data_IF_362646830938
#
_entry.id   IF_362646830938
#
_cell.length_a   1.000
_cell.length_b   1.000
_cell.length_c   1.000
_cell.angle_alpha   90.00
_cell.angle_beta   90.00
_cell.angle_gamma   90.00
#
_symmetry.space_group_name_H-M   'P 1'
#
loop_
_entity.id
_entity.type
_entity.pdbx_description
1 polymer ?
#
# COMPACT_ATOMS: atom_id res chain seq x y z
N UNK A 1 -23.82 3.98 -11.00
CA UNK A 1 -24.04 3.73 -9.31
C UNK A 1 -24.43 2.70 -8.88
N UNK A 2 -26.06 2.66 -9.41
CA UNK A 2 -26.55 0.99 -8.95
C UNK A 2 -26.00 -0.19 -9.04
N UNK A 3 -25.35 -0.10 -10.42
CA UNK A 3 -24.66 -1.32 -11.26
C UNK A 3 -23.64 -2.03 -10.82
N UNK A 4 -22.30 -0.96 -10.18
CA UNK A 4 -21.66 -1.11 -9.20
C UNK A 4 -21.90 -1.89 -8.03
N UNK A 5 -22.97 -1.00 -7.04
CA UNK A 5 -22.94 -1.22 -5.58
C UNK A 5 -24.00 -3.04 -5.52
N UNK A 6 -24.64 -3.08 -6.68
CA UNK A 6 -25.49 -4.40 -6.97
C UNK A 6 -24.15 -5.73 -7.07
N UNK A 7 -23.23 -5.17 -8.56
CA UNK A 7 -21.93 -5.93 -8.76
C UNK A 7 -20.98 -6.54 -7.08
N UNK A 8 -21.09 -5.46 -6.53
CA UNK A 8 -20.14 -5.39 -5.42
C UNK A 8 -20.48 -6.20 -4.25
N UNK A 9 -21.78 -5.46 -3.74
CA UNK A 9 -22.13 -6.52 -3.04
C UNK A 9 -22.74 -8.08 -3.44
N UNK A 10 -22.69 -8.26 -4.49
CA UNK A 10 -23.19 -9.86 -4.77
C UNK A 10 -21.56 -10.45 -5.15
N UNK A 11 -20.70 -9.83 -5.29
CA UNK A 11 -19.27 -10.38 -5.34
C UNK A 11 -19.08 -10.63 -3.55
N UNK A 12 -18.99 -9.81 -2.89
CA UNK A 12 -18.74 -10.15 -1.60
C UNK A 12 -19.43 -10.65 -1.08
N UNK A 13 -20.88 -10.99 -1.22
CA UNK A 13 -21.76 -11.70 -0.52
C UNK A 13 -21.24 -13.20 -1.06
N UNK A 14 -20.78 -13.46 -2.03
CA UNK A 14 -20.18 -14.58 -3.05
C UNK A 14 -19.02 -14.82 -2.13
N UNK A 15 -18.20 -13.85 -2.06
CA UNK A 15 -16.97 -14.61 -1.45
C UNK A 15 -16.67 -14.97 -0.37
N UNK A 16 -17.16 -14.03 0.93
CA UNK A 16 -17.66 -14.06 2.51
C UNK A 16 -18.30 -15.77 2.55
N UNK A 17 -19.31 -16.13 1.30
CA UNK A 17 -20.29 -17.02 1.79
C UNK A 17 -19.41 -18.49 1.71
N UNK A 18 -18.30 -18.25 0.00
CA UNK A 18 -17.56 -19.71 -0.15
C UNK A 18 -16.14 -19.21 0.69
N UNK A 19 -15.61 -18.19 2.00
CA UNK A 19 -15.11 -18.46 2.72
C UNK A 19 -15.31 -18.91 3.86
N UNK A 20 -16.54 -19.06 4.22
CA UNK A 20 -17.21 -19.85 5.36
C UNK A 20 -17.34 -21.42 5.15
N UNK A 21 -16.98 -21.44 4.04
CA UNK A 21 -17.04 -23.14 3.70
C UNK A 21 -15.82 -24.34 4.48
N UNK A 22 -16.12 -25.10 5.58
CA UNK A 22 -15.15 -25.85 5.66
C UNK A 22 -14.06 -26.33 4.70
N UNK A 23 -14.21 -26.57 3.86
CA UNK A 23 -13.53 -27.08 3.06
C UNK A 23 -12.42 -25.84 2.20
N UNK A 24 -12.53 -24.52 2.53
CA UNK A 24 -12.11 -23.61 1.77
C UNK A 24 -10.87 -23.27 2.97
N UNK A 25 -11.91 -23.02 4.12
CA UNK A 25 -10.69 -23.24 5.43
C UNK A 25 -9.53 -23.56 5.39
N UNK A 26 -10.24 -25.03 5.24
CA UNK A 26 -8.89 -26.30 5.40
C UNK A 26 -7.65 -25.98 4.78
N UNK A 27 -8.31 -25.73 3.02
CA UNK A 27 -7.31 -26.01 2.47
C UNK A 27 -6.65 -24.71 1.55
N UNK A 28 -7.31 -23.79 1.70
CA UNK A 28 -6.81 -22.22 2.03
C UNK A 28 -6.24 -21.58 2.85
N UNK A 29 -7.59 -21.49 3.52
CA UNK A 29 -7.31 -20.57 4.86
C UNK A 29 -6.46 -20.51 5.78
N UNK A 30 -6.54 -21.91 5.83
CA UNK A 30 -5.72 -22.63 7.26
C UNK A 30 -3.98 -22.42 6.75
N UNK A 31 -3.73 -22.97 5.55
CA UNK A 31 -2.52 -23.05 5.07
C UNK A 31 -1.67 -21.40 5.15
N UNK A 32 -2.84 -20.89 4.12
CA UNK A 32 -2.17 -19.24 4.01
C UNK A 32 -2.01 -18.78 5.76
N UNK A 33 -3.10 -18.92 6.27
CA UNK A 33 -2.77 -18.85 8.14
C UNK A 33 -1.59 -18.97 8.48
N UNK A 34 -1.17 -20.24 8.16
CA UNK A 34 0.13 -21.07 8.78
C UNK A 34 1.67 -20.09 8.30
N UNK A 35 1.53 -19.93 6.81
CA UNK A 35 2.34 -18.87 5.88
C UNK A 35 2.45 -17.75 6.58
N UNK A 36 1.36 -17.12 6.47
CA UNK A 36 1.60 -15.91 7.65
C UNK A 36 2.17 -16.12 8.88
N UNK A 37 2.11 -17.08 9.94
CA UNK A 37 2.56 -17.16 10.98
C UNK A 37 4.16 -17.39 10.98
N UNK A 38 4.26 -18.30 9.92
CA UNK A 38 5.88 -18.60 9.44
C UNK A 38 6.30 -16.90 9.18
N UNK A 39 6.13 -16.71 8.50
CA UNK A 39 6.65 -15.09 8.11
C UNK A 39 6.50 -14.24 8.75
N UNK A 40 6.14 -13.85 9.67
CA UNK A 40 5.63 -13.39 11.13
C UNK A 40 7.31 -13.56 11.90
N UNK A 41 6.88 -15.26 12.21
CA UNK A 41 8.10 -15.48 13.59
C UNK A 41 9.78 -15.35 12.39
N UNK A 42 9.55 -15.50 10.86
CA UNK A 42 11.20 -15.04 10.79
C UNK A 42 11.25 -13.28 10.47
N UNK A 43 10.07 -12.69 10.35
CA UNK A 43 10.82 -11.52 10.73
C UNK A 43 10.77 -11.11 12.19
N UNK A 44 10.30 -11.59 13.14
CA UNK A 44 10.92 -11.17 14.49
C UNK A 44 11.96 -11.70 15.09
N UNK A 45 12.24 -12.96 14.66
CA UNK A 45 13.68 -13.44 14.60
C UNK A 45 14.89 -12.73 14.81
N UNK A 46 14.95 -11.72 13.75
CA UNK A 46 16.00 -10.90 13.59
C UNK A 46 16.02 -9.73 14.77
N UNK A 47 15.28 -9.96 15.93
CA UNK A 47 15.31 -9.42 16.69
C UNK A 47 15.14 -10.08 17.97
N UNK A 48 14.18 -10.79 18.07
CA UNK A 48 13.50 -11.64 18.99
C UNK A 48 14.20 -13.27 18.72
N UNK A 49 14.97 -14.08 18.88
CA UNK A 49 15.44 -15.63 18.37
C UNK A 49 14.23 -16.48 19.07
N UNK A 50 13.29 -15.90 20.32
CA UNK A 50 12.58 -16.38 20.61
C UNK A 50 11.40 -17.26 20.14
N UNK A 51 10.96 -16.56 19.06
CA UNK A 51 9.69 -16.86 18.53
C UNK A 51 10.05 -17.58 17.25
N UNK A 52 8.97 -18.10 17.31
CA UNK A 52 8.54 -19.88 17.02
C UNK A 52 7.29 -20.10 16.21
N UNK A 53 7.10 -20.32 14.93
CA UNK A 53 5.32 -20.53 14.56
C UNK A 53 5.41 -22.12 14.43
N UNK A 54 4.39 -22.53 14.45
CA UNK A 54 3.64 -23.50 14.62
C UNK A 54 2.13 -23.62 13.95
N UNK A 55 2.03 -24.36 12.90
CA UNK A 55 0.83 -23.99 11.79
C UNK A 55 0.41 -22.27 11.95
N UNK A 56 -0.52 -22.16 12.52
CA UNK A 56 -1.04 -20.95 12.57
C UNK A 56 -0.79 -20.05 13.58
N UNK A 57 -0.01 -20.42 14.99
CA UNK A 57 0.12 -20.28 16.07
C UNK A 57 1.71 -19.74 16.29
N UNK A 58 1.45 -18.27 16.66
CA UNK A 58 3.52 -17.59 16.84
C UNK A 58 3.20 -18.11 18.09
N UNK A 59 4.62 -18.35 18.63
CA UNK A 59 4.61 -18.70 19.69
C UNK A 59 6.00 -17.87 20.65
N UNK A 60 6.12 -17.66 21.49
CA UNK A 60 7.48 -17.78 22.62
C UNK A 60 7.84 -18.82 23.37
N UNK A 61 8.88 -19.27 22.88
CA UNK A 61 9.55 -20.47 23.45
C UNK A 61 9.94 -20.27 25.07
N UNK A 62 10.52 -19.14 25.22
CA UNK A 62 11.02 -18.50 26.60
C UNK A 62 10.17 -18.52 27.48
N UNK A 63 9.15 -17.95 27.10
CA UNK A 63 7.71 -17.86 28.10
C UNK A 63 6.86 -18.55 27.92
N UNK A 64 6.49 -19.50 26.68
CA UNK A 64 5.24 -20.67 26.67
C UNK A 64 4.34 -19.68 26.47
N UNK A 65 4.08 -18.62 25.89
CA UNK A 65 3.13 -17.67 25.51
C UNK A 65 2.55 -18.08 24.09
N UNK A 66 1.48 -18.25 23.45
CA UNK A 66 1.57 -18.20 22.40
C UNK A 66 0.02 -17.26 21.28
N UNK A 67 0.21 -16.95 20.39
CA UNK A 67 -0.66 -16.17 19.63
C UNK A 67 -2.01 -16.88 18.28
N UNK A 68 -2.80 -17.45 18.73
CA UNK A 68 -3.00 -18.27 17.57
C UNK A 68 -3.99 -17.53 16.01
N UNK A 69 -3.66 -17.02 15.17
CA UNK A 69 -4.13 -16.07 14.50
C UNK A 69 -5.29 -16.84 13.55
N UNK A 70 -6.12 -16.55 13.75
CA UNK A 70 -7.89 -17.34 13.33
C UNK A 70 -8.16 -16.36 12.32
N UNK A 71 -8.83 -17.11 11.73
CA UNK A 71 -10.30 -16.19 10.26
C UNK A 71 -10.50 -14.79 11.26
N UNK A 72 -10.60 -14.31 9.98
CA UNK A 72 -10.75 -12.78 10.62
C UNK A 72 -9.67 -11.78 10.99
N UNK A 73 -8.55 -12.34 11.27
CA UNK A 73 -6.88 -11.44 11.39
C UNK A 73 -5.57 -11.78 10.86
N UNK A 74 -5.80 -13.05 9.42
CA UNK A 74 -5.09 -13.54 8.81
C UNK A 74 -5.03 -12.67 7.32
N UNK A 75 -6.02 -11.41 7.61
CA UNK A 75 -5.95 -10.29 5.75
C UNK A 75 -6.99 -10.85 5.03
N UNK A 76 -7.51 -12.60 5.00
CA UNK A 76 -7.96 -12.61 3.73
C UNK A 76 -9.34 -11.94 3.42
N UNK A 77 -10.29 -11.42 4.85
CA UNK A 77 -12.00 -11.06 4.23
C UNK A 77 -11.40 -9.56 4.22
N UNK A 78 -10.79 -9.08 5.02
CA UNK A 78 -9.97 -7.27 4.00
C UNK A 78 -9.43 -7.78 2.28
N UNK A 79 -8.95 -8.27 2.42
CA UNK A 79 -8.96 -9.41 0.57
C UNK A 79 -9.91 -9.28 -0.40
N UNK A 80 -10.69 -9.95 0.11
CA UNK A 80 -11.70 -10.24 -0.47
C UNK A 80 -12.61 -8.79 -0.58
N UNK A 81 -12.67 -8.23 0.66
CA UNK A 81 -13.49 -6.49 0.12
C UNK A 81 -12.64 -5.60 -0.70
N UNK A 82 -11.24 -5.57 -0.97
CA UNK A 82 -10.71 -5.12 -2.10
C UNK A 82 -10.83 -5.75 -2.95
N UNK A 83 -11.53 -7.17 -3.04
CA UNK A 83 -11.14 -7.42 -4.45
C UNK A 83 -12.15 -7.21 -5.01
N UNK A 84 -13.68 -7.00 -4.59
CA UNK A 84 -14.83 -7.31 -4.17
C UNK A 84 -14.92 -5.78 -5.13
N UNK A 85 -14.74 -4.82 -4.24
CA UNK A 85 -14.28 -3.41 -4.97
C UNK A 85 -13.79 -3.00 -6.09
N UNK A 86 -12.61 -3.81 -6.68
CA UNK A 86 -11.41 -3.53 -7.69
C UNK A 86 -12.49 -4.25 -8.95
N UNK A 87 -13.18 -5.30 -8.74
CA UNK A 87 -13.97 -6.33 -10.03
C UNK A 87 -14.95 -5.54 -10.08
N UNK A 88 -15.73 -4.68 -9.16
CA UNK A 88 -17.15 -4.40 -9.30
C UNK A 88 -16.73 -2.94 -10.49
N UNK A 89 -15.74 -1.88 -10.40
CA UNK A 89 -14.99 -0.79 -10.68
C UNK A 89 -14.82 -1.13 -12.05
N UNK A 90 -16.06 -0.07 -12.81
CA UNK A 90 -15.42 0.06 -14.15
C UNK A 90 -14.35 0.12 -14.79
N UNK A 91 -13.27 -0.30 -15.09
CA UNK A 91 -11.77 0.19 -15.39
C UNK A 91 -10.82 -1.04 -16.06
N UNK A 92 -9.55 -0.59 -16.73
CA UNK A 92 -9.57 -1.68 -17.45
C UNK A 92 -8.85 -3.10 -17.08
N UNK A 93 -9.05 -4.27 -17.44
CA UNK A 93 -7.82 -5.33 -16.54
C UNK A 93 -6.75 -4.88 -16.17
N UNK A 94 -5.67 -4.60 -16.87
CA UNK A 94 -4.49 -4.42 -16.66
C UNK A 94 -4.81 -3.63 -15.15
N UNK A 95 -5.28 -2.24 -15.16
CA UNK A 95 -5.21 -1.72 -14.15
C UNK A 95 -6.15 -2.09 -12.75
N UNK A 96 -7.09 -3.14 -12.62
CA UNK A 96 -7.54 -3.80 -12.22
C UNK A 96 -6.71 -4.99 -11.76
N UNK A 97 -5.62 -5.94 -12.14
CA UNK A 97 -4.85 -6.55 -11.87
C UNK A 97 -3.66 -6.18 -10.98
N UNK A 98 -2.98 -4.82 -11.42
CA UNK A 98 -2.39 -3.89 -10.76
C UNK A 98 -2.58 -4.00 -9.50
N UNK A 99 -3.50 -2.98 -9.60
CA UNK A 99 -4.42 -2.40 -8.43
C UNK A 99 -4.15 -3.74 -6.99
N UNK A 100 -5.50 -4.90 -7.82
CA UNK A 100 -5.20 -6.16 -6.90
C UNK A 100 -4.00 -6.31 -6.37
N UNK A 101 -2.98 -6.66 -6.75
CA UNK A 101 -1.49 -6.80 -6.29
C UNK A 101 -1.07 -5.84 -5.52
N UNK A 102 -1.04 -4.51 -5.63
CA UNK A 102 -0.70 -3.80 -4.89
C UNK A 102 -1.08 -4.08 -3.43
N UNK A 103 -2.45 -4.05 -3.82
CA UNK A 103 -3.54 -3.40 -2.57
C UNK A 103 -3.47 -4.73 -1.50
N UNK A 104 -3.59 -6.06 -2.37
CA UNK A 104 -3.06 -7.46 -1.62
C UNK A 104 -1.99 -7.32 -0.42
N UNK A 105 -0.50 -7.05 -1.20
CA UNK A 105 0.62 -6.51 -0.61
C UNK A 105 0.47 -5.46 0.71
N UNK A 106 -0.28 -4.55 -0.31
CA UNK A 106 -0.33 -3.65 1.23
C UNK A 106 -0.77 -4.16 2.60
N UNK A 107 -2.39 -4.62 1.73
CA UNK A 107 -3.07 -5.33 3.14
C UNK A 107 -2.62 -6.30 4.06
N UNK A 108 -1.70 -7.02 2.93
CA UNK A 108 -0.83 -8.13 4.27
C UNK A 108 0.39 -8.03 4.95
N UNK A 109 1.17 -7.02 4.12
CA UNK A 109 2.14 -5.64 5.01
C UNK A 109 1.59 -5.39 6.49
N UNK A 110 0.75 -4.63 6.42
CA UNK A 110 -0.33 -4.19 7.43
C UNK A 110 -0.57 -5.30 8.93
N UNK A 111 -0.84 -6.23 7.96
CA UNK A 111 -1.37 -7.44 8.57
C UNK A 111 -0.58 -8.11 9.32
N UNK A 112 0.90 -8.44 8.74
CA UNK A 112 1.98 -8.94 9.54
C UNK A 112 2.48 -8.08 10.62
N UNK A 113 2.16 -6.42 10.77
CA UNK A 113 2.61 -5.44 11.41
C UNK A 113 1.70 -6.20 12.63
N UNK A 114 0.18 -5.64 12.14
CA UNK A 114 -0.43 -6.64 13.36
C UNK A 114 -0.77 -7.85 14.04
N UNK A 115 -0.59 -8.46 13.51
CA UNK A 115 0.02 -10.11 13.60
C UNK A 115 1.24 -9.78 15.04
N UNK A 116 2.68 -9.03 14.64
CA UNK A 116 3.70 -8.71 15.31
C UNK A 116 3.39 -8.40 16.42
N UNK A 117 2.73 -7.35 16.44
CA UNK A 117 2.31 -6.08 17.48
C UNK A 117 1.18 -6.79 18.38
N UNK A 118 0.26 -7.80 18.30
CA UNK A 118 -0.93 -8.28 18.72
C UNK A 118 0.40 -9.90 20.02
N UNK A 119 1.35 -10.01 18.87
CA UNK A 119 1.98 -11.21 19.47
C UNK A 119 2.22 -10.46 20.83
N UNK A 120 3.52 -9.36 21.12
CA UNK A 120 4.19 -8.57 21.96
C UNK A 120 2.92 -7.86 23.12
N UNK A 121 1.69 -7.56 22.40
CA UNK A 121 0.71 -6.77 23.39
C UNK A 121 0.35 -8.37 24.40
N UNK A 122 0.22 -9.53 23.95
CA UNK A 122 -0.27 -10.34 24.65
C UNK A 122 0.47 -10.90 25.48
N UNK A 123 2.05 -10.78 25.30
CA UNK A 123 2.84 -10.90 26.38
C UNK A 123 2.41 -10.12 27.52
N UNK A 124 2.60 -8.93 27.17
CA UNK A 124 2.83 -7.82 27.99
C UNK A 124 1.53 -7.28 28.55
N UNK A 125 0.16 -7.32 28.16
CA UNK A 125 -0.92 -7.24 28.70
C UNK A 125 -2.28 -7.60 28.25
N UNK A 126 -3.36 -9.05 28.80
CA UNK A 126 -4.29 -9.35 27.81
C UNK A 126 -5.00 -8.55 27.63
N UNK A 127 -5.68 -7.32 28.72
CA UNK A 127 -6.56 -5.85 28.41
C UNK A 127 -6.14 -5.44 27.15
N UNK A 128 -4.67 -4.48 27.47
CA UNK A 128 -4.44 -4.43 25.80
C UNK A 128 -4.44 -4.91 24.73
N UNK A 129 -4.26 -6.58 24.84
CA UNK A 129 -4.23 -7.21 23.45
C UNK A 129 -5.62 -6.92 23.20
N UNK A 130 -6.74 -7.36 23.89
CA UNK A 130 -7.81 -7.47 23.46
C UNK A 130 -8.83 -6.35 23.22
N UNK A 131 -8.18 -5.02 23.13
CA UNK A 131 -8.50 -3.73 22.88
C UNK A 131 -8.16 -3.89 21.63
N UNK A 132 -6.69 -4.18 21.02
CA UNK A 132 -6.21 -3.49 20.07
C UNK A 132 -6.67 -4.65 19.31
N UNK A 133 -7.04 -5.93 19.45
CA UNK A 133 -7.59 -6.95 18.70
C UNK A 133 -8.49 -6.59 18.02
N UNK A 134 -9.57 -6.05 18.87
CA UNK A 134 -11.00 -6.00 18.59
C UNK A 134 -11.32 -4.86 17.94
N UNK A 135 -10.53 -3.99 18.81
CA UNK A 135 -10.88 -2.37 18.02
C UNK A 135 -10.13 -1.38 16.76
N UNK A 136 -8.79 -1.46 17.71
CA UNK A 136 -7.49 -0.78 16.72
C UNK A 136 -7.06 -1.21 15.79
N UNK A 137 -7.13 -2.44 15.63
CA UNK A 137 -6.49 -3.13 14.62
C UNK A 137 -7.44 -3.51 13.30
N UNK A 138 -8.70 -3.74 13.49
CA UNK A 138 -10.10 -3.93 12.77
C UNK A 138 -10.23 -2.38 12.19
N UNK A 139 -10.19 -0.92 12.74
CA UNK A 139 -10.23 0.37 12.37
C UNK A 139 -9.03 0.35 11.14
N UNK A 140 -7.99 -0.09 12.11
CA UNK A 140 -6.40 0.10 10.90
C UNK A 140 -6.75 -0.47 9.73
N UNK A 141 -7.15 -2.07 9.61
CA UNK A 141 -7.04 -2.29 8.35
C UNK A 141 -8.31 -1.98 7.28
N UNK A 142 -9.55 -1.68 8.08
CA UNK A 142 -10.26 -1.24 7.67
C UNK A 142 -10.35 0.34 6.76
N UNK A 143 -9.33 0.80 7.41
CA UNK A 143 -8.51 2.39 6.70
C UNK A 143 -7.90 1.84 6.25
N UNK A 144 -7.04 1.10 5.67
CA UNK A 144 -6.00 0.68 5.12
C UNK A 144 -6.45 0.04 3.41
N UNK A 145 -7.51 -0.90 4.07
CA UNK A 145 -8.62 -0.80 2.64
C UNK A 145 -8.75 0.40 1.72
N UNK A 146 -9.52 1.20 2.52
CA UNK A 146 -10.02 2.21 1.90
C UNK A 146 -9.45 3.74 1.38
N UNK A 147 -7.78 3.46 1.76
CA UNK A 147 -6.57 4.32 1.52
C UNK A 147 -6.28 3.61 0.29
N UNK A 148 -5.75 2.19 0.15
CA UNK A 148 -5.57 1.40 -1.03
C UNK A 148 -6.47 1.67 -2.28
N UNK A 149 -8.23 1.31 -1.79
CA UNK A 149 -8.87 1.81 -3.20
C UNK A 149 -8.51 3.28 -3.44
N UNK A 150 -8.82 4.20 -2.83
CA UNK A 150 -8.75 5.35 -2.78
C UNK A 150 -7.74 5.72 -3.89
N UNK A 151 -6.14 5.76 -3.57
CA UNK A 151 -5.13 5.72 -3.93
C UNK A 151 -5.33 5.08 -5.29
N UNK A 152 -5.63 4.05 -5.64
CA UNK A 152 -5.89 2.93 -6.66
C UNK A 152 -6.76 3.71 -7.81
N UNK A 153 -8.13 4.05 -7.75
CA UNK A 153 -8.99 4.96 -7.86
C UNK A 153 -8.42 6.34 -8.47
N UNK A 154 -7.32 7.03 -7.77
CA UNK A 154 -7.07 8.17 -7.85
C UNK A 154 -6.06 7.90 -9.56
N UNK A 155 -5.42 6.77 -9.56
CA UNK A 155 -4.06 6.37 -9.83
C UNK A 155 -4.67 6.08 -12.07
N UNK A 156 -6.07 5.44 -11.33
CA UNK A 156 -6.91 4.54 -12.77
C UNK A 156 -7.28 6.22 -13.66
N UNK A 157 -7.64 7.42 -12.54
CA UNK A 157 -8.55 8.73 -13.20
C UNK A 157 -7.24 9.29 -14.07
N UNK A 158 -5.96 9.25 -13.07
CA UNK A 158 -4.94 10.14 -14.15
C UNK A 158 -4.41 9.47 -15.46
N UNK A 159 -4.41 8.22 -15.67
CA UNK A 159 -3.98 7.11 -16.29
C UNK A 159 -4.97 7.61 -17.63
N UNK A 160 -6.45 7.63 -17.38
CA UNK A 160 -7.68 7.79 -18.47
C UNK A 160 -7.51 9.60 -19.23
N UNK A 161 -7.36 10.31 -18.52
CA UNK A 161 -6.78 12.10 -18.12
C UNK A 161 -5.91 12.11 -19.47
N UNK A 162 -4.71 11.02 -19.07
CA UNK A 162 -3.55 11.37 -19.94
C UNK A 162 -3.55 10.74 -21.44
N UNK A 163 -4.58 9.27 -21.79
CA UNK A 163 -4.84 8.95 -22.68
C UNK A 163 -6.01 9.68 -23.50
N UNK A 164 -6.52 10.87 -23.27
CA UNK A 164 -7.73 11.78 -23.89
C UNK A 164 -6.97 12.42 -24.94
N UNK A 165 -7.48 12.39 -25.96
CA UNK A 165 -6.86 13.24 -26.92
C UNK A 165 -7.63 14.51 -26.81
N UNK A 166 -6.54 15.38 -26.51
CA UNK A 166 -6.60 16.72 -27.09
C UNK A 166 -7.75 17.44 -27.18
N UNK A 167 -8.88 18.46 -26.90
CA UNK A 167 -10.02 18.93 -27.45
C UNK A 167 -10.07 19.20 -28.67
N UNK A 168 -10.52 19.16 -29.55
CA UNK A 168 -10.41 19.46 -31.40
C UNK A 168 -9.99 21.45 -31.36
N UNK A 169 -10.50 21.87 -30.02
CA UNK A 169 -9.72 23.63 -30.50
C UNK A 169 -8.98 23.88 -29.88
N UNK A 170 -8.15 23.24 -29.02
CA UNK A 170 -6.85 23.24 -28.42
C UNK A 170 -5.96 23.56 -29.94
N UNK A 171 -5.48 24.04 -30.41
CA UNK A 171 -4.14 24.27 -30.96
C UNK A 171 -3.16 23.07 -30.94
N UNK A 172 -2.84 22.58 -31.95
CA UNK A 172 -1.53 21.69 -31.89
C UNK A 172 -0.65 22.14 -30.77
N UNK A 173 -0.34 21.00 -29.83
CA UNK A 173 0.71 21.52 -28.46
C UNK A 173 1.78 21.71 -29.50
N UNK A 174 2.63 22.82 -29.06
CA UNK A 174 3.60 23.32 -29.95
C UNK A 174 4.97 21.86 -29.90
N UNK A 175 5.43 21.30 -31.05
CA UNK A 175 6.08 20.41 -30.94
C UNK A 175 7.22 20.00 -29.61
N UNK A 176 7.13 19.04 -28.52
CA UNK A 176 8.03 19.16 -27.37
C UNK A 176 9.54 19.22 -28.02
N UNK A 177 10.22 20.55 -28.48
CA UNK A 177 11.84 20.48 -28.13
C UNK A 177 12.52 19.64 -27.61
N UNK A 178 12.91 18.86 -27.62
CA UNK A 178 13.61 17.93 -26.71
C UNK A 178 14.76 18.98 -26.73
N UNK A 179 15.17 20.05 -25.75
CA UNK A 179 16.02 20.58 -25.20
C UNK A 179 17.13 19.78 -24.50
N UNK A 180 17.68 18.92 -25.22
CA UNK A 180 18.86 18.15 -25.14
C UNK A 180 20.09 18.99 -25.51
N UNK A 181 20.77 19.40 -24.53
CA UNK A 181 21.90 20.31 -24.95
C UNK A 181 22.59 19.76 -25.92
N UNK A 182 22.55 20.52 -27.32
CA UNK A 182 23.34 20.65 -28.39
C UNK A 182 25.19 20.52 -27.36
N UNK A 183 25.63 19.76 -27.01
CA UNK A 183 27.03 19.72 -26.52
C UNK A 183 28.07 19.85 -27.78
N UNK A 184 27.73 21.85 -28.29
CA UNK A 184 28.49 22.28 -29.42
C UNK A 184 30.31 21.92 -28.82
N UNK A 185 31.09 21.52 -29.58
CA UNK A 185 32.70 21.76 -29.65
C UNK A 185 33.01 23.23 -29.37
N UNK A 186 33.56 23.45 -28.70
CA UNK A 186 35.09 24.42 -28.18
C UNK A 186 34.23 25.61 -28.49
N UNK A 187 34.00 26.40 -27.16
CA UNK A 187 35.00 27.59 -26.85
C UNK A 187 35.04 27.59 -25.43
N UNK A 188 36.02 27.76 -24.49
CA UNK A 188 35.67 27.92 -23.11
C UNK A 188 35.47 29.66 -22.40
N UNK A 189 34.76 29.25 -21.79
CA UNK A 189 34.02 30.53 -21.35
C UNK A 189 34.66 31.05 -20.00
N UNK A 190 35.22 31.49 -19.91
CA UNK A 190 36.73 32.08 -18.62
C UNK A 190 35.39 33.11 -17.71
N UNK A 191 35.62 32.60 -16.11
CA UNK A 191 34.65 32.98 -15.42
C UNK A 191 35.65 34.85 -15.07
N UNK A 192 35.04 35.66 -15.28
CA UNK A 192 35.14 37.38 -14.35
C UNK A 192 35.35 37.79 -13.12
N UNK A 193 35.86 37.67 -12.18
CA UNK A 193 35.60 37.67 -10.93
C UNK A 193 35.01 39.28 -10.86
N UNK A 194 33.58 39.34 -10.11
CA UNK A 194 33.37 40.33 -9.34
C UNK A 194 34.33 41.94 -9.42
N UNK A 195 34.64 42.43 -10.25
CA UNK A 195 35.28 43.84 -9.83
C UNK A 195 34.26 44.77 -8.31
N UNK A 196 35.14 44.94 -7.41
CA UNK A 196 34.73 45.73 -5.96
C UNK A 196 35.79 46.99 -5.96
N UNK A 197 35.62 47.54 -6.85
CA UNK A 197 36.44 49.38 -7.23
C UNK A 197 35.73 49.75 -6.35
N UNK A 198 35.48 50.68 -5.68
CA UNK A 198 34.65 51.87 -4.81
C UNK A 198 34.64 53.04 -6.18
N UNK A 199 33.21 52.98 -6.16
CA UNK A 199 33.02 54.51 -6.95
C UNK A 199 33.13 55.49 -6.36
N UNK A 200 34.04 56.37 -7.01
CA UNK A 200 34.53 57.59 -6.44
C UNK A 200 33.25 58.64 -7.00
N UNK A 201 32.73 59.65 -5.80
CA UNK A 201 31.35 60.37 -5.98
C UNK A 201 32.13 61.83 -6.82
N UNK A 202 31.85 62.14 -7.54
CA UNK A 202 31.64 63.69 -8.61
C UNK A 202 31.52 64.90 -7.67
N UNK A 203 33.01 65.38 -7.41
CA UNK A 203 32.97 66.83 -7.19
C UNK A 203 32.03 67.76 -7.35
N UNK A 204 31.38 68.29 -6.87
CA UNK A 204 30.84 69.60 -7.56
C UNK A 204 31.48 70.79 -7.89
N UNK A 205 30.96 71.54 -8.64
CA UNK A 205 31.68 72.56 -9.85
C UNK A 205 30.85 73.98 -8.94
N UNK A 206 31.89 74.35 -8.00
CA UNK A 206 32.37 76.16 -7.96
C UNK A 206 33.12 76.77 -6.89
#
# INVERSE_FOLDING_TARGET
MLRFFLLFLSIQLSLFGLNMLNWVQQHIVLPWTALLAKICSELVVWFDDTATAQGKVLWNSATGFGVSIEAGCNGIEACIVLFAAIIAFPSSWRHKIVGFFVGFLAIQALNVVRVISLFYLGQWNMAVFNFAHEFLWQALIMLDVLIVWLLWVRAGSKERAANEPPPPDEPPAPPVVSTAPRMGHGEGTVSHSLDLSPHARPRPSV
#
